data_IF_669690898688
#
_entry.id   IF_669690898688
#
_cell.length_a   1.000
_cell.length_b   1.000
_cell.length_c   1.000
_cell.angle_alpha   90.00
_cell.angle_beta   90.00
_cell.angle_gamma   90.00
#
_symmetry.space_group_name_H-M   'P 1'
#
loop_
_entity.id
_entity.type
_entity.pdbx_description
1 polymer ?
#
# COMPACT_ATOMS: atom_id res chain seq x y z
N UNK A 1 -21.45 4.07 -0.26
CA UNK A 1 -21.73 2.98 0.27
C UNK A 1 -22.27 3.39 1.91
N UNK A 2 -20.82 2.41 2.49
CA UNK A 2 -20.67 2.85 4.06
C UNK A 2 -21.90 3.63 5.21
N UNK A 3 -20.80 5.13 4.25
CA UNK A 3 -21.50 6.69 4.84
C UNK A 3 -22.98 6.67 4.46
N UNK A 4 -22.83 6.43 3.03
CA UNK A 4 -25.00 6.55 2.44
C UNK A 4 -25.60 5.64 3.30
N UNK A 5 -25.20 4.50 3.96
CA UNK A 5 -26.14 3.71 4.96
C UNK A 5 -26.31 3.91 6.19
N UNK A 6 -25.78 5.30 6.24
CA UNK A 6 -25.92 6.26 7.65
C UNK A 6 -24.88 5.41 8.99
N UNK A 7 -24.33 4.89 8.40
CA UNK A 7 -23.05 4.39 9.58
C UNK A 7 -21.43 5.22 9.43
N UNK A 8 -20.79 5.03 10.73
CA UNK A 8 -19.27 5.94 10.92
C UNK A 8 -18.51 5.32 10.18
N UNK A 9 -17.52 5.74 9.63
CA UNK A 9 -16.26 5.36 8.96
C UNK A 9 -15.41 6.33 9.48
N UNK A 10 -13.95 5.49 9.60
CA UNK A 10 -12.46 5.80 10.10
C UNK A 10 -11.53 5.06 9.58
N UNK A 11 -10.37 5.95 8.99
CA UNK A 11 -9.09 4.89 8.46
C UNK A 11 -8.56 4.28 9.59
N UNK A 12 -7.32 3.40 9.27
CA UNK A 12 -6.37 2.49 10.32
C UNK A 12 -5.25 3.00 9.95
N UNK A 13 -4.19 3.51 11.02
CA UNK A 13 -3.11 4.30 10.70
C UNK A 13 -1.59 3.39 10.47
N UNK A 14 -2.15 2.30 10.14
CA UNK A 14 -0.81 1.34 10.19
C UNK A 14 -1.07 0.42 8.63
N UNK A 15 -2.07 0.47 8.06
CA UNK A 15 -2.93 -0.16 7.24
C UNK A 15 -3.88 0.75 6.36
N UNK A 16 -3.09 1.31 4.65
CA UNK A 16 -4.19 2.14 4.17
C UNK A 16 -5.72 2.11 3.43
N UNK A 17 -5.79 0.43 3.43
CA UNK A 17 -7.07 -0.08 3.02
C UNK A 17 -8.07 -0.58 4.07
N UNK A 18 -7.46 -0.27 5.51
CA UNK A 18 -8.26 -0.73 6.55
C UNK A 18 -9.19 0.55 6.55
N UNK A 19 -10.23 -0.20 7.12
CA UNK A 19 -11.43 0.86 7.18
C UNK A 19 -12.22 0.32 9.27
N UNK A 20 -12.22 1.23 9.25
CA UNK A 20 -12.96 0.80 10.83
C UNK A 20 -14.60 1.66 10.53
N UNK A 21 -15.56 0.73 10.94
CA UNK A 21 -16.95 1.23 10.88
C UNK A 21 -18.28 0.80 11.77
N UNK A 22 -18.50 1.11 12.15
CA UNK A 22 -19.93 0.98 12.81
C UNK A 22 -20.79 -0.20 12.41
N UNK A 23 -20.64 -0.43 11.32
CA UNK A 23 -21.99 -1.32 10.49
C UNK A 23 -21.60 -2.50 10.95
N UNK A 24 -22.82 -3.47 11.10
CA UNK A 24 -22.61 -4.13 11.23
C UNK A 24 -22.37 -5.46 9.73
N UNK A 25 -21.90 -6.83 10.56
CA UNK A 25 -21.01 -7.76 9.43
C UNK A 25 -22.06 -7.67 8.39
N UNK A 26 -23.15 -7.97 8.76
CA UNK A 26 -24.45 -8.86 8.00
C UNK A 26 -24.29 -7.31 6.67
N UNK A 27 -24.56 -5.96 6.92
CA UNK A 27 -24.32 -4.60 6.13
C UNK A 27 -23.23 -4.27 5.17
N UNK A 28 -21.61 -4.98 5.77
CA UNK A 28 -20.83 -5.11 4.75
C UNK A 28 -21.07 -5.89 3.55
N UNK A 29 -21.72 -7.53 4.05
CA UNK A 29 -22.01 -8.50 3.24
C UNK A 29 -22.93 -8.27 1.85
N UNK A 30 -23.91 -7.42 2.64
CA UNK A 30 -24.80 -6.83 1.26
C UNK A 30 -24.44 -5.55 0.28
N UNK A 31 -23.84 -4.88 1.23
CA UNK A 31 -22.90 -3.97 0.39
C UNK A 31 -21.93 -4.58 -0.72
N UNK A 32 -21.26 -5.81 -0.11
CA UNK A 32 -20.31 -6.18 -1.19
C UNK A 32 -20.91 -7.56 -2.45
N UNK A 33 -22.17 -7.90 -1.83
CA UNK A 33 -23.15 -8.32 -2.72
C UNK A 33 -23.51 -7.36 -3.78
N UNK A 34 -23.94 -6.38 -3.44
CA UNK A 34 -24.80 -5.22 -4.37
C UNK A 34 -23.12 -4.60 -5.12
N UNK A 35 -22.24 -4.38 -4.57
CA UNK A 35 -21.58 -4.29 -5.52
C UNK A 35 -20.70 -5.31 -6.90
N UNK A 36 -20.89 -6.59 -6.53
CA UNK A 36 -20.66 -7.63 -7.33
C UNK A 36 -21.65 -8.16 -8.83
N UNK A 37 -23.15 -7.81 -8.31
CA UNK A 37 -24.19 -7.77 -8.74
C UNK A 37 -24.32 -6.63 -9.82
N UNK A 38 -23.72 -4.78 -9.66
CA UNK A 38 -22.88 -4.00 -10.03
C UNK A 38 -21.95 -4.52 -11.03
N UNK A 39 -20.87 -4.78 -10.65
CA UNK A 39 -19.86 -5.01 -11.38
C UNK A 39 -18.95 -6.41 -11.45
N UNK A 40 -19.98 -7.45 -12.28
CA UNK A 40 -19.60 -8.63 -12.58
C UNK A 40 -18.49 -9.28 -12.32
N UNK A 41 -17.84 -10.51 -11.67
CA UNK A 41 -16.14 -10.56 -12.13
C UNK A 41 -16.04 -11.35 -13.56
N UNK A 42 -14.77 -11.30 -14.12
CA UNK A 42 -14.74 -11.99 -14.86
C UNK A 42 -14.60 -13.64 -15.12
N UNK A 43 -14.65 -13.82 -13.59
CA UNK A 43 -14.53 -15.72 -13.44
C UNK A 43 -15.91 -16.02 -12.70
N UNK A 44 -16.68 -16.56 -13.41
CA UNK A 44 -18.05 -16.95 -12.17
C UNK A 44 -17.15 -17.56 -10.79
N UNK A 45 -17.85 -17.55 -9.97
CA UNK A 45 -18.19 -18.58 -8.71
C UNK A 45 -17.83 -19.67 -9.21
N UNK A 46 -17.35 -20.85 -8.86
CA UNK A 46 -17.56 -22.36 -9.18
C UNK A 46 -18.56 -22.89 -8.58
N UNK A 47 -19.41 -23.66 -9.12
CA UNK A 47 -20.76 -24.15 -8.61
C UNK A 47 -20.47 -25.48 -7.13
N UNK A 48 -21.23 -24.84 -6.17
CA UNK A 48 -20.95 -25.55 -4.70
C UNK A 48 -19.87 -25.02 -3.99
N UNK A 49 -19.34 -23.66 -4.50
CA UNK A 49 -18.27 -23.01 -3.84
C UNK A 49 -19.03 -22.14 -2.32
N UNK A 50 -18.02 -22.23 -1.42
CA UNK A 50 -18.33 -21.01 -0.28
C UNK A 50 -18.93 -19.79 -1.02
N UNK A 51 -18.39 -19.11 -1.94
CA UNK A 51 -18.17 -17.78 -2.69
C UNK A 51 -19.50 -17.81 -3.60
N UNK A 52 -20.21 -19.14 -4.44
CA UNK A 52 -21.40 -19.09 -5.09
C UNK A 52 -22.62 -19.13 -3.11
N UNK A 53 -22.29 -19.98 -2.71
CA UNK A 53 -23.17 -19.11 -1.61
C UNK A 53 -23.49 -17.94 -0.98
N UNK A 54 -22.41 -17.56 -0.70
CA UNK A 54 -22.32 -15.65 0.13
C UNK A 54 -22.99 -14.64 -1.13
N UNK A 55 -22.48 -15.66 -2.43
CA UNK A 55 -23.35 -14.55 -3.23
C UNK A 55 -24.80 -15.07 -3.74
N UNK A 56 -25.09 -16.34 -3.59
CA UNK A 56 -26.80 -16.04 -4.10
C UNK A 56 -27.72 -16.05 -3.06
N UNK A 57 -27.12 -15.22 -1.48
CA UNK A 57 -27.77 -14.57 -0.60
C UNK A 57 -28.36 -12.96 -1.17
N UNK A 58 -29.33 -12.55 -1.29
CA UNK A 58 -29.83 -11.29 -1.60
C UNK A 58 -29.78 -10.41 -0.37
N UNK A 59 -29.28 -9.15 -0.85
CA UNK A 59 -29.07 -7.70 -0.02
C UNK A 59 -30.32 -7.18 0.37
N UNK A 60 -30.13 -7.53 1.82
CA UNK A 60 -31.28 -7.02 2.74
C UNK A 60 -31.80 -5.40 2.68
N UNK A 61 -30.01 -4.32 1.95
CA UNK A 61 -30.63 -3.18 2.06
C UNK A 61 -30.18 -2.34 0.79
N UNK A 62 -30.76 -1.36 0.16
CA UNK A 62 -30.12 -0.59 -0.75
C UNK A 62 -29.23 -0.12 -0.78
N UNK A 63 -27.82 -0.30 -1.51
CA UNK A 63 -27.09 0.16 -1.55
C UNK A 63 -26.64 0.99 -2.54
N UNK A 64 -26.56 2.72 -2.17
CA UNK A 64 -25.89 3.50 -2.97
C UNK A 64 -24.53 3.93 -2.83
N UNK A 65 -23.66 3.35 -4.18
CA UNK A 65 -22.80 3.60 -4.53
C UNK A 65 -22.00 5.21 -4.74
N UNK A 66 -22.84 6.08 -4.51
CA UNK A 66 -22.26 7.51 -4.86
C UNK A 66 -21.47 7.65 -4.27
N UNK A 67 -20.33 8.92 -4.51
CA UNK A 67 -19.67 9.17 -3.50
C UNK A 67 -20.24 10.81 -2.77
N UNK A 68 -20.56 10.39 -1.38
CA UNK A 68 -21.25 11.16 -0.45
C UNK A 68 -20.57 12.83 -0.43
N UNK A 69 -20.95 13.66 -1.03
CA UNK A 69 -20.42 15.56 -0.89
C UNK A 69 -20.19 15.63 0.42
N UNK A 70 -18.92 16.56 0.98
CA UNK A 70 -18.99 17.16 2.44
C UNK A 70 -17.68 15.98 3.01
N UNK A 71 -17.61 15.70 4.31
CA UNK A 71 -17.04 14.66 5.52
C UNK A 71 -16.28 13.93 4.66
N UNK A 72 -16.21 13.42 3.42
CA UNK A 72 -15.04 12.56 2.96
C UNK A 72 -14.49 13.30 2.25
N UNK A 73 -14.73 14.41 1.92
CA UNK A 73 -14.03 15.32 0.52
C UNK A 73 -13.18 15.97 1.30
N UNK A 74 -13.07 16.26 2.70
CA UNK A 74 -12.45 17.28 3.63
C UNK A 74 -10.75 16.34 4.24
N UNK A 75 -11.87 14.76 4.62
CA UNK A 75 -10.22 13.67 4.67
C UNK A 75 -9.60 13.46 3.28
N UNK A 76 -10.03 13.88 2.66
CA UNK A 76 -9.10 13.28 1.36
C UNK A 76 -8.52 14.37 0.76
N UNK A 77 -8.15 15.67 1.14
CA UNK A 77 -8.08 16.94 0.39
C UNK A 77 -6.86 17.82 1.15
N UNK A 78 -6.56 16.95 1.76
CA UNK A 78 -5.09 17.33 2.25
C UNK A 78 -3.91 16.62 1.00
N UNK A 79 -3.31 17.48 0.51
CA UNK A 79 -2.19 17.26 -0.78
C UNK A 79 -0.66 16.02 -0.23
N UNK A 80 -0.67 15.93 1.13
CA UNK A 80 -0.15 15.21 2.08
C UNK A 80 0.29 13.97 1.61
N UNK A 81 0.38 13.10 1.12
CA UNK A 81 0.34 11.16 1.41
C UNK A 81 0.39 10.87 2.68
N UNK A 82 -0.23 10.35 3.34
CA UNK A 82 -0.64 10.01 4.64
C UNK A 82 0.41 8.84 4.91
N UNK A 83 0.27 7.72 3.39
CA UNK A 83 1.49 6.64 4.05
C UNK A 83 2.44 6.98 2.44
N UNK A 84 3.72 7.52 2.81
CA UNK A 84 5.02 7.96 2.40
C UNK A 84 5.62 6.02 2.19
N UNK A 85 5.83 6.06 1.08
CA UNK A 85 6.53 5.10 0.45
C UNK A 85 7.54 5.27 1.27
N UNK A 86 8.95 4.09 1.44
CA UNK A 86 9.74 3.79 2.07
C UNK A 86 11.54 4.35 0.84
N UNK A 87 12.13 5.37 1.02
CA UNK A 87 12.59 6.02 0.14
C UNK A 87 13.81 5.12 -0.35
N UNK A 88 14.37 4.49 0.12
CA UNK A 88 15.20 3.41 -0.37
C UNK A 88 15.42 2.08 0.46
N UNK A 89 16.94 1.22 -0.18
CA UNK A 89 16.64 -0.12 0.48
C UNK A 89 17.88 -0.30 1.90
N UNK A 90 18.35 0.78 2.28
CA UNK A 90 19.42 1.08 3.21
C UNK A 90 18.49 2.02 4.38
N UNK A 91 17.41 2.29 3.92
CA UNK A 91 16.47 3.72 5.05
C UNK A 91 16.69 3.46 6.43
N UNK A 92 17.51 3.54 6.97
CA UNK A 92 17.91 3.43 8.53
C UNK A 92 19.18 4.36 8.79
N UNK A 93 19.38 4.47 10.11
CA UNK A 93 20.64 4.47 11.12
C UNK A 93 21.94 4.32 10.19
N UNK A 94 23.42 3.89 9.13
CA UNK A 94 23.67 3.45 8.78
C UNK A 94 24.21 2.22 9.75
N UNK A 95 25.03 1.08 9.09
CA UNK A 95 25.73 0.57 9.89
C UNK A 95 26.94 1.09 10.80
N UNK A 96 26.92 0.41 11.98
CA UNK A 96 28.02 0.47 13.78
C UNK A 96 29.03 1.45 12.51
N UNK A 97 30.10 2.46 13.07
CA UNK A 97 30.99 2.62 12.56
C UNK A 97 32.32 1.47 13.13
N UNK A 98 32.39 0.92 12.07
CA UNK A 98 33.85 -0.16 12.04
C UNK A 98 35.38 0.75 12.31
N UNK A 99 35.61 0.78 13.23
CA UNK A 99 36.85 1.58 13.21
C UNK A 99 37.87 1.39 11.99
N UNK A 100 38.57 2.74 11.08
CA UNK A 100 39.14 1.89 10.37
C UNK A 100 40.43 1.47 10.62
N UNK A 101 41.01 0.32 10.49
CA UNK A 101 41.99 -0.26 11.00
C UNK A 101 43.02 0.26 9.48
N UNK A 102 43.78 1.49 10.51
CA UNK A 102 44.85 2.35 9.86
C UNK A 102 45.82 1.20 9.51
N UNK A 103 46.28 1.49 7.61
CA UNK A 103 47.39 0.69 7.52
C UNK A 103 48.53 1.31 7.72
N UNK A 104 48.70 0.46 8.28
CA UNK A 104 50.53 1.38 8.74
C UNK A 104 51.61 1.03 7.60
N UNK A 105 51.69 2.20 7.00
CA UNK A 105 52.58 2.44 5.92
C UNK A 105 54.02 1.53 6.74
N UNK A 106 54.70 0.48 6.11
CA UNK A 106 55.78 -0.57 6.16
C UNK A 106 56.21 -0.19 4.52
N UNK A 107 57.06 0.82 3.88
CA UNK A 107 58.33 0.72 2.90
C UNK A 107 58.12 -0.79 2.04
N UNK A 108 57.86 -0.40 0.80
CA UNK A 108 58.47 -0.39 -0.45
C UNK A 108 57.79 -0.06 -1.45
N UNK A 109 57.99 1.42 -2.59
CA UNK A 109 57.64 1.62 -3.61
C UNK A 109 58.88 1.08 -4.49
N UNK A 110 58.11 0.87 -5.67
CA UNK A 110 58.59 0.69 -7.27
C UNK A 110 58.03 1.60 -7.97
N UNK A 111 59.05 2.79 -8.25
CA UNK A 111 58.72 4.02 -9.07
C UNK A 111 57.69 3.98 -10.07
N UNK A 112 57.56 5.13 -10.53
CA UNK A 112 56.17 4.97 -11.30
C UNK A 112 57.05 5.52 -13.02
N UNK A 113 56.72 4.61 -14.06
CA UNK A 113 57.07 4.71 -15.41
C UNK A 113 56.92 5.99 -15.79
N UNK A 114 58.10 6.23 -15.98
CA UNK A 114 58.31 7.87 -16.97
C UNK A 114 58.24 6.79 -18.37
N UNK A 115 57.08 7.84 -19.10
CA UNK A 115 56.91 7.55 -20.81
C UNK A 115 56.89 8.82 -21.22
N UNK A 116 57.95 9.28 -22.50
CA UNK A 116 58.41 10.07 -23.65
C UNK A 116 59.78 10.47 -23.62
N UNK A 117 60.08 10.50 -24.90
CA UNK A 117 59.95 10.07 -26.04
C UNK A 117 61.56 9.63 -27.02
N UNK A 118 62.07 8.59 -27.56
CA UNK A 118 62.99 9.10 -28.50
C UNK A 118 62.89 7.89 -29.99
N UNK A 119 62.17 8.27 -31.02
CA UNK A 119 62.53 7.82 -32.13
C UNK A 119 62.76 6.95 -33.10
N UNK A 120 62.09 6.17 -33.90
CA UNK A 120 61.90 6.04 -34.99
C UNK A 120 60.83 5.45 -35.50
#
# INVERSE_FOLDING_TARGET
>A
AIINAGYEVSGYHKEPHAIKTTAPNSVIWDIMRAWIKKNPTKKAPKPDSLEAKVLAKEPSIDVDFTVPKGKLEERFSTNAPRFPHNPTKNWGPKAKGTGYKRKTDNESDPDPKRRADEDV
#
